data_IF_416510025852
#
_entry.id   IF_416510025852
#
_cell.length_a   1.000
_cell.length_b   1.000
_cell.length_c   1.000
_cell.angle_alpha   90.00
_cell.angle_beta   90.00
_cell.angle_gamma   90.00
#
_symmetry.space_group_name_H-M   'P 1'
#
loop_
_entity.id
_entity.type
_entity.pdbx_description
1 polymer ?
#
# COMPACT_ATOMS: atom_id res chain seq x y z
N UNK A 1 19.47 -9.68 -5.25
CA UNK A 1 19.83 -9.25 -3.96
C UNK A 1 21.04 -7.84 -3.91
N UNK A 2 21.43 -7.63 -3.49
CA UNK A 2 22.07 -5.94 -3.04
C UNK A 2 22.42 -5.62 -1.80
N UNK A 3 23.45 -5.49 -0.96
CA UNK A 3 24.16 -4.69 -0.23
C UNK A 3 23.84 -2.97 0.00
N UNK A 4 23.59 -2.52 -1.05
CA UNK A 4 23.79 -1.22 -1.27
C UNK A 4 24.85 -0.68 -1.65
N UNK A 5 26.29 -1.51 -1.62
CA UNK A 5 27.30 -0.76 -2.81
C UNK A 5 27.18 -0.90 -4.13
N UNK A 6 26.70 0.43 -4.56
CA UNK A 6 27.14 0.96 -6.16
C UNK A 6 28.15 1.13 -6.07
N UNK A 7 29.31 0.64 -6.35
CA UNK A 7 30.91 0.52 -6.85
C UNK A 7 31.18 0.20 -8.12
N UNK A 8 30.28 -0.44 -8.69
CA UNK A 8 31.15 -1.13 -9.78
C UNK A 8 30.10 -1.24 -11.12
N UNK A 9 30.48 -0.72 -12.42
CA UNK A 9 29.47 -1.03 -13.52
C UNK A 9 28.72 0.17 -14.14
N UNK A 10 27.47 -0.05 -14.85
CA UNK A 10 27.02 0.73 -15.81
C UNK A 10 25.87 0.75 -14.79
N UNK A 11 26.17 2.01 -13.78
CA UNK A 11 25.09 2.35 -12.47
C UNK A 11 23.92 2.95 -13.13
N UNK A 12 23.42 3.54 -14.73
CA UNK A 12 23.32 4.51 -15.00
C UNK A 12 21.59 4.15 -14.75
N UNK A 13 20.79 4.56 -13.76
CA UNK A 13 19.14 3.90 -14.00
C UNK A 13 18.59 3.50 -14.42
N UNK A 14 18.76 5.05 -16.14
CA UNK A 14 18.02 4.71 -17.13
C UNK A 14 17.78 3.28 -18.10
N UNK A 15 19.60 2.95 -17.96
CA UNK A 15 19.78 1.97 -18.87
C UNK A 15 19.68 0.55 -18.18
N UNK A 16 19.22 0.69 -17.00
CA UNK A 16 19.17 -0.35 -15.93
C UNK A 16 17.65 -0.57 -16.32
N UNK A 17 16.38 0.43 -16.21
CA UNK A 17 15.01 0.76 -16.66
C UNK A 17 15.09 -0.10 -17.76
N UNK A 18 15.71 0.41 -18.70
CA UNK A 18 15.68 -0.10 -20.52
C UNK A 18 15.71 -1.63 -20.16
N UNK A 19 16.67 -2.25 -19.65
CA UNK A 19 17.15 -3.28 -19.79
C UNK A 19 16.12 -4.72 -19.06
N UNK A 20 15.02 -3.95 -17.90
CA UNK A 20 14.22 -4.79 -16.73
C UNK A 20 13.39 -4.50 -17.64
N UNK A 21 13.18 -3.26 -18.22
CA UNK A 21 11.32 -3.78 -19.44
C UNK A 21 11.78 -4.65 -20.08
N UNK A 22 13.05 -4.63 -20.73
CA UNK A 22 13.61 -5.83 -21.86
C UNK A 22 13.07 -7.18 -21.49
N UNK A 23 13.61 -7.60 -20.19
CA UNK A 23 13.52 -8.69 -19.49
C UNK A 23 12.27 -8.78 -19.32
N UNK A 24 11.17 -8.34 -18.44
CA UNK A 24 9.99 -7.96 -18.61
C UNK A 24 9.25 -8.67 -19.88
N UNK A 25 9.30 -7.80 -21.05
CA UNK A 25 8.79 -8.29 -22.12
C UNK A 25 9.37 -9.16 -22.85
N UNK A 26 10.27 -10.51 -22.26
CA UNK A 26 10.69 -11.62 -22.69
C UNK A 26 9.93 -12.77 -21.82
N UNK A 27 9.31 -12.15 -20.28
CA UNK A 27 8.33 -12.63 -19.24
C UNK A 27 8.96 -13.08 -18.05
N UNK A 28 10.17 -12.40 -17.83
CA UNK A 28 11.62 -12.11 -17.02
C UNK A 28 10.95 -11.37 -15.98
N UNK A 29 10.71 -11.81 -14.75
CA UNK A 29 10.24 -10.66 -14.20
C UNK A 29 11.47 -9.92 -13.38
N UNK A 30 11.63 -9.05 -12.54
CA UNK A 30 12.88 -8.29 -11.70
C UNK A 30 12.69 -8.63 -10.19
N UNK A 31 13.61 -8.98 -9.47
CA UNK A 31 12.77 -8.61 -7.91
C UNK A 31 13.90 -8.70 -7.50
N UNK A 32 14.25 -7.30 -6.60
CA UNK A 32 15.31 -6.83 -5.65
C UNK A 32 14.96 -7.28 -4.06
N UNK A 33 16.48 -7.45 -3.64
CA UNK A 33 16.46 -7.63 -1.88
C UNK A 33 17.43 -6.92 -1.32
N UNK A 34 17.21 -5.89 -0.81
CA UNK A 34 18.14 -4.79 -0.34
C UNK A 34 18.68 -5.33 1.40
N UNK A 35 19.69 -5.43 1.58
CA UNK A 35 20.39 -6.46 2.97
C UNK A 35 21.04 -5.37 3.39
N UNK A 36 20.42 -4.99 4.72
CA UNK A 36 21.43 -3.71 5.70
C UNK A 36 20.87 -2.80 4.53
N UNK A 37 20.01 -1.75 6.34
CA UNK A 37 19.89 -0.48 5.57
C UNK A 37 20.87 0.79 5.20
N UNK A 38 21.76 0.67 5.59
CA UNK A 38 22.86 1.98 5.38
C UNK A 38 23.37 1.99 4.30
N UNK A 39 23.15 2.69 3.44
CA UNK A 39 23.08 3.35 2.29
C UNK A 39 22.53 2.67 0.56
N UNK A 40 21.30 2.25 1.40
CA UNK A 40 20.45 1.72 0.71
C UNK A 40 19.58 2.83 -0.36
N UNK A 41 19.95 2.86 -1.55
CA UNK A 41 18.39 3.50 -2.15
C UNK A 41 17.39 3.03 -2.34
N UNK A 42 16.63 2.45 -1.66
CA UNK A 42 15.39 1.67 -1.40
C UNK A 42 14.23 2.59 -2.84
N UNK A 43 14.27 3.71 -2.85
CA UNK A 43 13.32 4.38 -3.77
C UNK A 43 13.48 4.14 -5.59
N UNK A 44 15.09 3.81 -6.21
CA UNK A 44 15.36 3.29 -6.89
C UNK A 44 15.34 1.89 -7.62
N UNK A 45 15.63 1.27 -6.17
CA UNK A 45 15.14 -0.34 -6.40
C UNK A 45 13.68 -0.68 -6.86
N UNK A 46 12.76 -0.30 -5.75
CA UNK A 46 11.25 0.03 -5.99
C UNK A 46 11.07 0.62 -7.03
N UNK A 47 11.83 1.60 -7.89
CA UNK A 47 11.01 1.92 -9.09
C UNK A 47 11.52 1.33 -10.01
N UNK A 48 12.68 0.15 -9.96
CA UNK A 48 13.42 -0.31 -10.75
C UNK A 48 12.52 -2.06 -10.52
N UNK A 49 12.17 -2.34 -9.49
CA UNK A 49 11.35 -3.70 -9.48
C UNK A 49 9.96 -3.35 -10.22
N UNK A 50 9.64 -2.15 -10.13
CA UNK A 50 7.99 -1.84 -10.52
C UNK A 50 8.09 -2.20 -11.95
N UNK A 51 8.92 -1.09 -12.82
CA UNK A 51 9.46 -2.18 -14.40
C UNK A 51 9.46 -3.41 -14.76
N UNK A 52 9.84 -4.04 -13.84
CA UNK A 52 10.16 -5.55 -14.40
C UNK A 52 8.95 -6.09 -13.86
N UNK A 53 7.70 -5.81 -13.38
CA UNK A 53 6.62 -7.03 -12.62
C UNK A 53 7.28 -7.84 -11.92
N UNK A 54 8.12 -7.17 -10.41
CA UNK A 54 9.01 -7.46 -9.38
C UNK A 54 8.69 -7.07 -8.11
N UNK A 55 9.38 -7.60 -6.89
CA UNK A 55 8.91 -6.95 -6.04
C UNK A 55 10.55 -6.11 -5.13
N UNK A 56 10.32 -5.49 -4.65
CA UNK A 56 11.69 -5.12 -3.45
C UNK A 56 11.11 -5.53 -2.17
N UNK A 57 12.44 -6.17 -1.23
CA UNK A 57 12.18 -6.95 0.11
C UNK A 57 13.28 -5.90 0.40
N UNK A 58 12.89 -5.62 1.74
CA UNK A 58 14.16 -5.28 2.88
C UNK A 58 14.00 -6.10 3.49
N UNK A 59 15.31 -6.77 3.64
CA UNK A 59 16.04 -7.54 5.11
C UNK A 59 16.67 -6.80 5.76
N UNK A 60 16.08 -6.52 6.87
CA UNK A 60 16.88 -5.68 8.06
C UNK A 60 16.78 -6.61 9.12
N UNK A 61 16.47 -7.89 9.50
CA UNK A 61 17.32 -8.69 10.41
C UNK A 61 17.72 -10.42 10.43
N UNK A 62 18.12 -11.11 10.73
CA UNK A 62 18.03 -12.23 10.37
C UNK A 62 16.86 -13.30 10.42
N UNK A 63 16.30 -12.55 11.33
CA UNK A 63 14.84 -13.45 11.54
C UNK A 63 13.88 -12.82 10.43
N UNK A 64 14.46 -12.07 9.84
CA UNK A 64 13.97 -11.32 8.45
C UNK A 64 13.90 -12.72 7.31
N UNK A 65 15.37 -12.94 7.00
CA UNK A 65 15.84 -13.85 5.80
C UNK A 65 14.92 -15.47 6.16
N UNK A 66 15.03 -15.94 7.11
CA UNK A 66 14.82 -17.51 7.37
C UNK A 66 13.80 -18.21 6.70
N UNK A 67 12.45 -17.40 7.28
CA UNK A 67 10.93 -18.06 7.00
C UNK A 67 9.80 -17.04 6.39
N UNK A 68 10.37 -15.56 6.55
CA UNK A 68 9.53 -14.67 5.80
C UNK A 68 9.80 -14.43 4.55
N UNK A 69 11.08 -14.06 3.67
CA UNK A 69 11.40 -14.04 2.67
C UNK A 69 11.38 -15.28 1.51
N UNK A 70 11.63 -16.36 1.76
CA UNK A 70 11.65 -17.51 0.99
C UNK A 70 10.43 -17.84 0.67
N UNK A 71 8.78 -17.81 1.53
CA UNK A 71 7.94 -18.05 1.44
C UNK A 71 7.08 -16.55 0.75
N UNK A 72 8.10 -15.54 0.89
CA UNK A 72 7.30 -14.32 0.09
C UNK A 72 7.78 -14.63 -1.76
N UNK A 73 9.21 -15.01 -1.34
CA UNK A 73 9.67 -15.20 -3.16
C UNK A 73 8.77 -16.43 -3.61
N UNK A 74 8.76 -17.87 -2.62
CA UNK A 74 8.02 -18.64 -3.25
C UNK A 74 6.20 -18.14 -3.71
N UNK A 75 5.36 -17.35 -3.28
CA UNK A 75 4.51 -16.54 -3.55
C UNK A 75 4.30 -15.78 -4.57
N UNK A 76 5.69 -15.38 -4.78
CA UNK A 76 6.09 -14.41 -5.96
C UNK A 76 6.15 -14.69 -7.32
N UNK A 77 6.38 -16.37 -7.42
CA UNK A 77 6.68 -17.70 -8.21
C UNK A 77 4.98 -17.32 -8.90
N UNK A 78 3.76 -17.80 -8.13
CA UNK A 78 2.71 -17.83 -8.17
C UNK A 78 1.91 -16.73 -8.27
N UNK A 79 2.01 -15.64 -9.35
CA UNK A 79 0.89 -14.76 -9.16
C UNK A 79 -0.72 -15.03 -8.70
N UNK A 80 -1.62 -14.52 -8.51
CA UNK A 80 -3.18 -14.81 -8.53
C UNK A 80 -3.30 -13.57 -9.28
N UNK A 81 -3.17 -12.70 -9.16
CA UNK A 81 -3.44 -11.92 -10.06
C UNK A 81 -2.60 -10.97 -11.01
N UNK A 82 -3.16 -10.89 -12.37
CA UNK A 82 -1.78 -9.83 -13.19
C UNK A 82 -2.40 -8.62 -13.43
N UNK A 83 -1.83 -7.44 -13.45
CA UNK A 83 -2.66 -6.33 -14.48
C UNK A 83 -3.44 -5.65 -13.64
N UNK A 84 -3.84 -5.84 -12.29
CA UNK A 84 -4.45 -5.70 -10.93
C UNK A 84 -4.38 -3.81 -11.21
N UNK A 85 -5.65 -3.33 -11.64
CA UNK A 85 -6.37 -1.64 -10.71
C UNK A 85 -7.31 -2.11 -10.46
N UNK A 86 -7.59 -0.69 -9.78
CA UNK A 86 -8.26 -0.33 -8.57
C UNK A 86 -8.77 0.96 -9.32
N UNK A 87 -10.42 1.40 -8.70
CA UNK A 87 -11.11 2.45 -9.85
C UNK A 87 -12.08 3.10 -8.56
N UNK A 88 -12.08 4.08 -7.55
CA UNK A 88 -12.93 4.41 -7.07
C UNK A 88 -13.75 5.52 -7.51
N UNK A 89 -15.06 5.22 -7.77
CA UNK A 89 -15.78 6.46 -8.48
C UNK A 89 -16.58 6.87 -7.21
N UNK A 90 -16.95 8.10 -6.65
CA UNK A 90 -17.66 9.01 -5.32
C UNK A 90 -18.93 9.02 -6.37
N UNK A 91 -20.15 8.50 -5.77
CA UNK A 91 -21.14 9.37 -6.38
C UNK A 91 -21.54 10.98 -5.72
N UNK A 92 -21.42 12.01 -6.63
CA UNK A 92 -21.40 13.45 -6.46
C UNK A 92 -22.38 13.99 -5.45
N UNK A 93 -23.88 13.57 -5.51
CA UNK A 93 -25.06 13.35 -5.17
C UNK A 93 -24.74 13.32 -3.34
N UNK A 94 -24.08 12.08 -3.05
CA UNK A 94 -23.75 11.77 -1.59
C UNK A 94 -22.55 12.63 -1.31
N UNK A 95 -21.04 12.48 -2.15
CA UNK A 95 -19.72 12.68 -1.68
C UNK A 95 -19.70 14.28 -1.64
N UNK A 96 -19.27 15.54 -0.96
CA UNK A 96 -18.81 16.62 -1.53
C UNK A 96 -17.26 16.38 -1.93
N UNK A 97 -16.84 16.15 -0.53
CA UNK A 97 -15.13 15.91 -0.55
C UNK A 97 -14.44 14.71 -0.10
N UNK A 98 -13.05 14.13 -0.66
CA UNK A 98 -12.48 12.91 -0.51
C UNK A 98 -11.16 13.10 -0.63
N UNK A 99 -10.60 12.87 -0.14
CA UNK A 99 -8.67 12.63 0.08
C UNK A 99 -8.49 11.08 0.19
N UNK A 100 -7.44 10.90 -0.63
CA UNK A 100 -6.87 9.17 -0.48
C UNK A 100 -5.91 9.40 0.41
N UNK A 101 -6.07 8.64 1.55
CA UNK A 101 -5.12 8.58 3.05
C UNK A 101 -3.86 7.30 2.60
N UNK A 102 -2.54 7.47 2.01
CA UNK A 102 -2.14 6.53 2.06
C UNK A 102 -2.59 5.93 0.16
N UNK A 103 -1.22 4.84 -0.19
CA UNK A 103 -1.27 4.67 -1.46
C UNK A 103 -1.00 5.48 -2.86
N UNK A 104 -0.30 6.71 -2.06
CA UNK A 104 -0.18 7.91 -3.30
C UNK A 104 0.45 7.14 -4.50
N UNK A 105 1.54 6.87 -3.99
CA UNK A 105 2.92 6.21 -4.61
C UNK A 105 2.95 5.22 -6.30
N UNK A 106 1.32 4.79 -5.86
CA UNK A 106 1.06 4.12 -6.70
C UNK A 106 -0.61 4.14 -7.09
N UNK A 107 -0.70 5.39 -7.48
CA UNK A 107 -1.81 5.91 -8.15
C UNK A 107 -1.89 6.16 -9.26
N UNK A 108 -2.66 4.95 -9.91
CA UNK A 108 -3.04 5.29 -11.47
C UNK A 108 -3.73 6.31 -12.06
N UNK A 109 -3.39 6.95 -13.30
CA UNK A 109 -4.01 8.14 -14.01
C UNK A 109 -5.76 7.39 -14.26
N UNK A 110 -6.49 8.57 -14.49
CA UNK A 110 -8.24 7.77 -14.27
C UNK A 110 -8.15 7.29 -15.64
N UNK A 111 -7.82 7.96 -16.90
CA UNK A 111 -7.75 7.85 -18.22
C UNK A 111 -7.17 5.91 -18.43
N UNK A 112 -6.11 5.76 -17.12
CA UNK A 112 -4.94 4.33 -17.50
C UNK A 112 -6.48 3.48 -16.99
N UNK A 113 -7.17 3.73 -16.14
CA UNK A 113 -7.47 2.40 -15.49
C UNK A 113 -8.62 1.66 -16.56
N UNK A 114 -8.98 2.17 -17.64
CA UNK A 114 -9.82 1.15 -18.50
C UNK A 114 -8.92 0.78 -20.21
N UNK A 115 -7.30 1.47 -20.19
CA UNK A 115 -6.14 1.38 -20.98
C UNK A 115 -5.47 -0.18 -20.50
N UNK A 116 -6.09 -1.12 -21.49
CA UNK A 116 -5.06 -2.30 -20.49
C UNK A 116 -4.17 -2.59 -21.33
N UNK A 117 -3.35 -2.02 -22.23
CA UNK A 117 -2.25 -1.11 -22.23
C UNK A 117 -1.53 -0.92 -21.76
N UNK A 118 -2.05 -0.14 -20.31
CA UNK A 118 -0.78 0.12 -19.21
C UNK A 118 -1.30 -1.08 -18.65
N UNK A 119 0.25 -1.01 -18.21
CA UNK A 119 0.51 -2.26 -16.90
C UNK A 119 0.14 -1.54 -15.65
N UNK A 120 0.00 -2.37 -14.98
CA UNK A 120 -0.20 -2.16 -13.03
C UNK A 120 0.31 -3.29 -12.52
N UNK A 121 -0.17 -3.17 -10.95
CA UNK A 121 0.06 -4.13 -9.90
C UNK A 121 -0.48 -5.55 -10.42
N UNK A 122 0.86 -6.41 -10.06
CA UNK A 122 0.86 -7.64 -10.29
C UNK A 122 0.84 -8.31 -9.06
N UNK A 123 -0.18 -8.98 -8.44
CA UNK A 123 -0.88 -10.00 -6.87
C UNK A 123 -0.43 -11.10 -7.08
N UNK A 124 0.53 -11.29 -6.02
CA UNK A 124 0.64 -12.89 -5.22
C UNK A 124 -0.70 -12.87 -4.46
N UNK A 125 -0.72 -14.50 -4.08
CA UNK A 125 -2.15 -14.93 -3.03
C UNK A 125 -2.00 -14.39 -2.31
N UNK A 126 -0.88 -14.14 -1.08
CA UNK A 126 -0.17 -14.06 0.03
C UNK A 126 -0.76 -12.02 0.31
N UNK A 127 -0.57 -11.49 -0.92
CA UNK A 127 0.05 -9.79 -1.06
C UNK A 127 -1.42 -9.28 -0.75
N UNK A 128 -1.66 -8.15 0.29
CA UNK A 128 -2.99 -7.42 0.21
C UNK A 128 -2.82 -5.51 -0.07
N UNK A 129 -3.18 -5.06 -0.74
CA UNK A 129 -2.92 -3.37 -1.07
C UNK A 129 -4.12 -2.95 0.19
N UNK A 130 -3.76 -2.12 0.61
CA UNK A 130 -4.47 -0.76 1.49
C UNK A 130 -4.73 0.08 0.94
N UNK A 131 -6.33 0.83 0.54
CA UNK A 131 -6.30 1.82 0.42
C UNK A 131 -7.20 2.74 1.35
N UNK A 132 -6.90 3.67 2.20
CA UNK A 132 -7.59 4.51 3.08
C UNK A 132 -8.39 5.88 2.27
N UNK A 133 -9.93 6.01 2.16
CA UNK A 133 -10.38 7.54 1.94
C UNK A 133 -10.83 7.58 2.85
N UNK A 134 -11.03 9.56 3.56
CA UNK A 134 -11.26 10.30 4.43
C UNK A 134 -12.75 10.58 3.01
N UNK A 135 -14.09 10.79 3.59
CA UNK A 135 -14.96 11.23 2.41
C UNK A 135 -16.22 11.96 3.55
N UNK A 136 -16.21 12.85 2.99
CA UNK A 136 -17.25 14.41 3.38
C UNK A 136 -18.11 13.70 2.45
N UNK A 137 -19.43 13.15 3.58
CA UNK A 137 -20.73 13.22 3.30
C UNK A 137 -21.57 14.96 2.80
N UNK A 138 -22.52 14.89 1.82
CA UNK A 138 -23.43 15.82 1.84
C UNK A 138 -24.46 15.86 2.73
N UNK A 139 -25.33 16.70 3.78
CA UNK A 139 -26.22 16.72 4.95
C UNK A 139 -27.05 16.34 3.71
N UNK A 140 -28.01 16.68 2.49
CA UNK A 140 -29.01 16.39 1.96
C UNK A 140 -28.55 15.68 0.60
N UNK A 141 -27.24 14.54 1.18
CA UNK A 141 -27.19 13.63 -0.07
C UNK A 141 -28.10 12.80 -0.28
N UNK A 142 -28.13 11.92 -1.37
CA UNK A 142 -28.89 10.70 -2.16
C UNK A 142 -28.41 9.66 -2.19
N UNK A 143 -28.75 8.13 -2.12
CA UNK A 143 -27.68 7.14 -2.49
C UNK A 143 -26.49 7.03 -1.68
N UNK A 144 -25.98 5.80 -2.31
CA UNK A 144 -24.59 5.32 -1.96
C UNK A 144 -23.23 6.01 -1.84
N UNK A 145 -22.55 5.84 -0.78
CA UNK A 145 -20.92 6.64 -1.21
C UNK A 145 -19.97 6.85 -2.61
N UNK A 146 -19.96 5.66 -3.10
CA UNK A 146 -19.97 5.45 -4.53
C UNK A 146 -19.58 4.16 -4.84
N UNK A 147 -18.71 3.50 -6.09
CA UNK A 147 -18.55 2.28 -6.57
C UNK A 147 -17.12 1.88 -6.53
N UNK A 148 -16.76 1.05 -6.18
CA UNK A 148 -15.41 0.55 -6.36
C UNK A 148 -15.56 -0.81 -7.61
N UNK A 149 -14.26 -0.65 -8.55
CA UNK A 149 -13.93 -0.94 -9.35
C UNK A 149 -12.90 -1.66 -9.37
N UNK A 150 -12.27 -3.34 -9.64
CA UNK A 150 -11.24 -3.95 -9.99
C UNK A 150 -11.08 -4.49 -10.84
N UNK A 151 -10.00 -4.22 -11.73
CA UNK A 151 -9.87 -4.84 -13.13
C UNK A 151 -8.60 -5.50 -12.88
N UNK A 152 -8.56 -6.71 -14.06
CA UNK A 152 -7.51 -7.68 -13.44
C UNK A 152 -7.69 -8.71 -14.88
N UNK A 153 -6.19 -9.18 -15.10
CA UNK A 153 -6.24 -10.19 -15.80
C UNK A 153 -6.13 -11.52 -15.40
N UNK A 154 -7.18 -12.45 -15.78
CA UNK A 154 -7.20 -13.69 -15.39
C UNK A 154 -6.31 -14.37 -15.69
N UNK A 155 -5.45 -15.61 -15.22
CA UNK A 155 -4.46 -16.12 -15.20
C UNK A 155 -4.92 -17.21 -16.14
N UNK A 156 -5.85 -17.83 -16.63
CA UNK A 156 -6.13 -19.36 -16.83
C UNK A 156 -6.84 -18.65 -17.95
N UNK A 157 -7.70 -17.63 -18.41
CA UNK A 157 -8.41 -17.06 -19.82
C UNK A 157 -7.14 -16.32 -20.26
N UNK A 158 -6.61 -15.63 -19.74
CA UNK A 158 -5.86 -14.47 -20.35
C UNK A 158 -6.33 -13.20 -20.62
N UNK A 159 -7.66 -13.27 -20.13
CA UNK A 159 -8.69 -12.07 -20.20
C UNK A 159 -8.60 -11.01 -19.35
N UNK A 160 -9.09 -9.49 -19.44
CA UNK A 160 -9.24 -8.95 -18.66
C UNK A 160 -10.73 -8.83 -17.96
N UNK A 161 -11.06 -8.90 -16.46
CA UNK A 161 -11.93 -9.33 -15.94
C UNK A 161 -12.21 -7.98 -15.07
N UNK A 162 -13.46 -7.61 -14.48
CA UNK A 162 -13.87 -6.52 -14.38
C UNK A 162 -15.08 -6.90 -12.99
N UNK A 163 -14.73 -6.87 -12.13
CA UNK A 163 -15.85 -7.03 -10.60
C UNK A 163 -15.78 -5.04 -10.48
N UNK A 164 -16.97 -5.40 -9.97
CA UNK A 164 -17.41 -3.98 -8.86
C UNK A 164 -18.55 -4.54 -8.13
N UNK A 165 -18.18 -3.46 -7.01
CA UNK A 165 -19.20 -3.42 -5.56
C UNK A 165 -19.22 -2.16 -5.40
N UNK A 166 -20.78 -1.78 -4.65
CA UNK A 166 -21.20 -0.65 -4.65
C UNK A 166 -20.53 -0.51 -2.88
N UNK A 167 -19.98 0.94 -2.67
CA UNK A 167 -20.16 1.50 -1.12
C UNK A 167 -21.40 1.97 -0.51
N UNK A 168 -21.91 1.44 0.27
CA UNK A 168 -23.31 1.84 0.74
C UNK A 168 -23.38 2.97 1.59
N UNK A 169 -23.88 3.96 1.27
CA UNK A 169 -24.03 4.93 2.69
C UNK A 169 -24.55 4.28 3.95
N UNK A 170 -23.91 4.33 5.09
CA UNK A 170 -24.51 3.66 6.32
C UNK A 170 -24.37 4.97 7.33
N UNK A 171 -25.97 4.92 7.42
CA UNK A 171 -26.54 6.19 8.67
C UNK A 171 -25.79 5.90 10.07
N UNK A 172 -25.21 5.02 10.42
CA UNK A 172 -24.69 4.59 11.49
C UNK A 172 -23.38 3.97 10.97
N UNK A 173 -22.48 4.51 11.15
CA UNK A 173 -21.11 4.40 10.58
C UNK A 173 -20.37 4.05 11.77
N UNK A 174 -19.76 2.80 12.26
CA UNK A 174 -19.67 3.18 13.55
C UNK A 174 -18.11 4.00 14.12
N UNK A 175 -18.06 4.70 14.65
CA UNK A 175 -17.08 5.42 15.81
C UNK A 175 -15.12 4.36 15.02
N UNK A 176 -13.95 5.24 15.20
CA UNK A 176 -12.91 4.28 14.93
C UNK A 176 -13.12 3.63 16.07
N UNK A 177 -13.17 4.18 17.14
CA UNK A 177 -12.75 3.09 18.27
C UNK A 177 -14.12 1.94 18.15
N UNK A 178 -14.73 2.03 17.63
CA UNK A 178 -15.70 0.63 17.38
C UNK A 178 -15.78 -0.07 16.06
N UNK A 179 -14.66 0.32 15.35
CA UNK A 179 -14.34 -0.10 14.40
C UNK A 179 -13.93 -1.27 14.55
N UNK A 180 -13.71 -2.24 13.57
CA UNK A 180 -13.01 -3.48 13.22
C UNK A 180 -11.40 -3.50 14.40
N UNK A 181 -10.60 -4.58 14.30
CA UNK A 181 -9.21 -4.52 14.80
C UNK A 181 -8.64 -3.95 13.44
N UNK A 182 -8.60 -4.67 12.25
CA UNK A 182 -8.29 -4.37 10.86
C UNK A 182 -8.54 -2.32 10.39
N UNK A 183 -9.54 -2.02 10.57
CA UNK A 183 -9.84 -0.81 10.39
C UNK A 183 -9.44 0.06 11.38
N UNK A 184 -9.20 0.10 12.76
CA UNK A 184 -8.40 0.81 13.30
C UNK A 184 -6.59 0.77 13.37
N UNK A 185 -6.32 -0.57 12.97
CA UNK A 185 -4.54 -0.59 12.67
C UNK A 185 -4.73 0.04 11.30
N UNK A 186 -5.36 -0.17 10.38
CA UNK A 186 -5.44 1.32 9.19
C UNK A 186 -5.33 2.33 9.09
N UNK A 187 -6.68 2.52 10.08
CA UNK A 187 -6.65 4.35 10.57
C UNK A 187 -5.54 4.52 11.28
N UNK A 188 -4.89 4.01 12.47
CA UNK A 188 -3.65 4.70 13.13
C UNK A 188 -2.27 4.30 12.40
N UNK A 189 -2.13 3.94 11.24
CA UNK A 189 -1.12 3.52 10.34
C UNK A 189 -1.32 4.73 8.87
N UNK A 190 -2.20 5.56 8.81
CA UNK A 190 -2.47 5.84 7.97
C UNK A 190 -2.52 7.43 8.57
N UNK A 191 -3.02 7.70 9.43
CA UNK A 191 -2.93 9.08 10.20
C UNK A 191 -1.74 9.47 10.74
N UNK A 192 -1.07 8.16 11.38
CA UNK A 192 0.60 8.57 11.61
C UNK A 192 1.44 8.99 10.82
N UNK A 193 0.99 8.22 9.37
CA UNK A 193 1.53 8.48 8.58
C UNK A 193 1.52 9.95 7.82
N UNK A 194 0.50 10.62 7.90
CA UNK A 194 0.36 11.88 7.50
C UNK A 194 0.70 12.91 8.45
N UNK A 195 0.78 12.13 9.67
CA UNK A 195 1.31 13.31 10.74
C UNK A 195 2.83 13.41 10.60
N UNK A 196 3.45 12.66 9.82
CA UNK A 196 4.87 12.60 9.89
C UNK A 196 5.69 12.90 8.79
N UNK A 197 4.45 13.00 7.39
CA UNK A 197 4.42 13.55 6.49
C UNK A 197 4.15 15.20 6.58
N UNK A 198 3.61 16.08 7.81
CA UNK A 198 3.86 17.24 7.92
C UNK A 198 2.81 17.88 6.71
N UNK A 199 1.64 17.41 6.27
CA UNK A 199 0.67 17.59 5.57
C UNK A 199 -0.30 18.20 5.74
N UNK A 200 -1.56 19.24 5.05
CA UNK A 200 -2.06 20.24 6.00
C UNK A 200 -2.93 19.71 7.18
N UNK A 201 -3.14 18.28 7.30
CA UNK A 201 -4.38 17.88 7.88
C UNK A 201 -3.17 16.91 9.16
N UNK A 202 -1.71 17.27 9.14
CA UNK A 202 -0.90 17.19 10.29
C UNK A 202 -1.49 17.50 11.77
N UNK A 203 -1.86 18.87 11.87
CA UNK A 203 -1.87 19.16 12.87
C UNK A 203 -3.07 18.53 13.33
N UNK A 204 -4.10 18.13 12.84
CA UNK A 204 -5.46 17.66 13.00
C UNK A 204 -5.32 16.50 13.47
N UNK A 205 -3.85 15.50 13.53
CA UNK A 205 -3.73 14.27 14.08
C UNK A 205 -2.91 14.36 15.36
N UNK A 206 -4.24 13.93 16.01
CA UNK A 206 -4.00 13.67 17.91
C UNK A 206 -3.13 12.31 18.10
N UNK A 207 -1.79 12.05 18.35
CA UNK A 207 -0.88 11.21 18.69
C UNK A 207 -1.41 10.22 19.90
N UNK A 208 -2.44 11.01 21.00
CA UNK A 208 -3.10 10.46 21.97
C UNK A 208 -4.10 9.98 21.86
N UNK A 209 -4.97 9.92 20.81
CA UNK A 209 -5.97 9.73 19.92
C UNK A 209 -5.50 8.25 19.19
N UNK A 210 -4.61 8.52 19.08
CA UNK A 210 -3.97 7.35 18.18
C UNK A 210 -2.98 6.31 19.37
N UNK A 211 -2.83 6.38 20.08
CA UNK A 211 -1.99 5.79 21.33
C UNK A 211 -3.56 5.25 21.70
N UNK A 212 -4.40 5.51 22.04
CA UNK A 212 -5.50 4.94 22.89
C UNK A 212 -6.13 4.05 21.97
N UNK A 213 -6.30 3.80 20.41
CA UNK A 213 -6.96 3.35 19.44
C UNK A 213 -5.80 2.02 19.40
N UNK A 214 -4.97 2.14 19.26
CA UNK A 214 -3.72 1.19 19.22
C UNK A 214 -3.88 0.21 20.94
N UNK A 215 -3.68 1.15 21.77
CA UNK A 215 -4.69 0.38 23.49
C UNK A 215 -5.93 -0.29 23.28
N UNK A 216 -6.31 0.09 22.36
CA UNK A 216 -8.07 -1.19 22.40
C UNK A 216 -7.98 -1.89 21.21
N UNK A 217 -7.30 -2.28 20.91
CA UNK A 217 -7.29 -3.30 19.78
C UNK A 217 -7.15 -4.72 20.76
N UNK A 218 -7.93 -5.62 20.35
CA UNK A 218 -7.72 -7.21 20.72
C UNK A 218 -5.85 -7.50 21.47
N UNK A 219 -5.48 -8.30 22.60
CA UNK A 219 -4.24 -8.75 23.07
C UNK A 219 -3.91 -9.51 21.74
N UNK A 220 -4.31 -10.38 21.16
CA UNK A 220 -3.70 -11.31 20.35
C UNK A 220 -3.29 -9.88 19.02
N UNK A 221 -4.19 -9.58 18.38
CA UNK A 221 -3.88 -8.65 17.68
C UNK A 221 -2.49 -7.77 18.49
N UNK A 222 -2.30 -7.03 19.09
CA UNK A 222 -1.54 -6.26 20.21
C UNK A 222 0.10 -6.58 20.25
N UNK A 223 -0.33 -7.88 20.30
CA UNK A 223 1.03 -8.65 20.49
C UNK A 223 2.13 -9.22 19.32
N UNK A 224 1.15 -8.61 18.14
CA UNK A 224 2.14 -8.59 16.87
C UNK A 224 3.61 -7.59 16.66
N UNK A 225 4.30 -8.07 16.63
CA UNK A 225 5.38 -7.53 16.54
C UNK A 225 5.59 -6.09 15.85
N UNK A 226 4.73 -6.19 14.59
CA UNK A 226 4.65 -5.19 13.69
C UNK A 226 3.92 -4.17 14.50
N UNK A 227 2.86 -4.09 14.95
CA UNK A 227 1.76 -3.60 15.78
C UNK A 227 2.54 -2.89 16.98
N UNK A 228 3.61 -3.56 17.98
CA UNK A 228 4.13 -3.29 18.60
C UNK A 228 5.09 -2.09 18.48
N UNK A 229 5.84 -2.40 17.29
CA UNK A 229 6.80 -1.42 16.68
C UNK A 229 6.16 -0.08 16.17
N UNK A 230 5.17 -0.34 15.99
CA UNK A 230 3.91 0.88 15.04
C UNK A 230 3.61 1.78 16.69
N UNK A 231 2.91 1.10 17.88
CA UNK A 231 3.01 1.40 19.00
C UNK A 231 4.24 2.59 19.43
N UNK A 232 5.52 1.83 19.29
CA UNK A 232 6.42 2.16 19.86
C UNK A 232 7.11 3.86 18.83
N UNK A 233 6.94 3.34 17.80
CA UNK A 233 7.24 4.70 16.67
C UNK A 233 6.45 5.78 17.05
N UNK A 234 5.24 5.49 17.41
CA UNK A 234 3.97 6.53 18.14
C UNK A 234 4.44 7.34 19.55
N UNK A 235 4.96 6.61 20.51
CA UNK A 235 5.16 7.06 21.76
C UNK A 235 6.72 7.88 21.84
N UNK A 236 7.81 7.28 20.36
CA UNK A 236 8.56 8.43 20.59
C UNK A 236 8.48 9.86 19.47
N UNK A 237 7.38 9.59 18.55
CA UNK A 237 6.98 11.21 17.98
C UNK A 237 6.03 11.96 18.82
N UNK A 238 5.67 11.15 20.00
CA UNK A 238 4.90 11.94 20.95
C UNK A 238 5.88 12.63 21.93
N UNK A 239 6.78 12.12 22.20
CA UNK A 239 8.32 12.46 23.26
C UNK A 239 8.82 13.34 22.72
N UNK A 240 9.27 13.74 21.13
CA UNK A 240 9.90 14.91 20.53
C UNK A 240 8.89 15.56 20.62
N UNK A 241 7.44 15.54 19.64
CA UNK A 241 6.64 16.70 19.87
C UNK A 241 6.11 17.25 20.83
N UNK A 242 6.43 16.69 22.44
CA UNK A 242 5.82 17.49 23.43
C UNK A 242 4.63 17.12 23.99
N UNK A 243 4.22 15.80 23.18
CA UNK A 243 2.31 15.54 23.14
C UNK A 243 2.33 14.94 24.13
#
# INVERSE_FOLDING_TARGET
LTDGAVNLGDAIPKRLAEMIVRMRNNGIAFDAAGISADGLNDEILEALTRKGDGRYYLLDSLESVEDGFAKQIAGALRPAAKNVKIQVEFNPERVGKYKLLGFEKHRLKKEDFRNDKVDAAEMAAAEAGVALYQVQTKPDGYGDIGTVSIRFRDLDSGNMVEELWPIPYETEALRPDLASNSMKIATVASLFAIKLKGDVLADTVDLKELTSLISSLAPEVRNDPRIKKLEVMIQQARQISGE
#
